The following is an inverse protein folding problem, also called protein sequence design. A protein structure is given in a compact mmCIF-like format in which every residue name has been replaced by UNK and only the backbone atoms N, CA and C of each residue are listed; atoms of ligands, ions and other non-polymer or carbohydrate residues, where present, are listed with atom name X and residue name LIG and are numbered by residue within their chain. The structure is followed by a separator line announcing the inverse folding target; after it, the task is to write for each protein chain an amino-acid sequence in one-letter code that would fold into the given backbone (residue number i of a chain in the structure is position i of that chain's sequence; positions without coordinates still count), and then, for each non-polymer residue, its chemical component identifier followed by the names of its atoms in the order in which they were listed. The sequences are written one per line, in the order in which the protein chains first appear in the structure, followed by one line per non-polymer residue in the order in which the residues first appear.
data_IF_896567490539
#
_entry.id   IF_896567490539
#
_cell.length_a   1.000
_cell.length_b   1.000
_cell.length_c   1.000
_cell.angle_alpha   90.00
_cell.angle_beta   90.00
_cell.angle_gamma   90.00
#
_symmetry.space_group_name_H-M   'P 1'
#
loop_
_entity.id
_entity.type
_entity.pdbx_description
1 polymer ?
#
# COMPACT_ATOMS: atom_id res chain seq x y z
N UNK A 1 -80.68 -7.26 -35.68
CA UNK A 1 -80.02 -5.68 -34.85
C UNK A 1 -78.77 -5.70 -35.36
N UNK A 2 -78.50 -4.93 -36.24
CA UNK A 2 -76.97 -4.94 -36.75
C UNK A 2 -76.50 -3.37 -36.65
N UNK A 3 -75.40 -3.63 -35.69
CA UNK A 3 -74.88 -2.68 -35.11
C UNK A 3 -73.45 -1.80 -36.26
N UNK A 4 -73.64 -1.09 -36.62
CA UNK A 4 -72.30 -0.65 -37.61
C UNK A 4 -71.27 0.17 -36.55
N UNK A 5 -70.06 -0.28 -36.65
CA UNK A 5 -68.74 -0.23 -35.89
C UNK A 5 -67.86 0.72 -36.70
N UNK A 6 -68.35 2.24 -36.56
CA UNK A 6 -67.48 2.83 -37.40
C UNK A 6 -65.84 3.51 -36.67
N UNK A 7 -65.20 2.63 -37.79
CA UNK A 7 -63.70 3.22 -37.55
C UNK A 7 -63.54 4.30 -37.62
N UNK A 8 -62.76 4.80 -36.94
CA UNK A 8 -62.57 6.66 -36.73
C UNK A 8 -60.82 6.24 -37.53
N UNK A 9 -60.06 6.61 -38.30
CA UNK A 9 -58.69 6.96 -38.73
C UNK A 9 -58.04 7.53 -38.33
N UNK A 10 -57.53 7.44 -37.38
CA UNK A 10 -56.33 9.07 -36.56
C UNK A 10 -54.79 8.73 -37.52
N UNK A 11 -55.06 9.63 -38.32
CA UNK A 11 -53.78 9.84 -39.44
C UNK A 11 -52.71 10.60 -38.24
N UNK A 12 -51.73 9.78 -37.96
CA UNK A 12 -50.34 10.53 -36.65
C UNK A 12 -49.62 11.19 -37.97
N UNK A 13 -49.32 12.35 -38.29
CA UNK A 13 -48.51 12.53 -38.94
C UNK A 13 -46.87 12.53 -38.23
N UNK A 14 -45.68 11.68 -37.92
CA UNK A 14 -45.02 11.80 -37.57
C UNK A 14 -44.23 13.08 -38.18
N UNK A 15 -43.85 14.02 -37.76
CA UNK A 15 -43.00 14.71 -37.43
C UNK A 15 -41.51 14.20 -37.45
N UNK A 16 -40.58 14.05 -38.54
CA UNK A 16 -39.21 13.76 -38.18
C UNK A 16 -38.33 14.58 -38.13
N UNK A 17 -38.23 15.67 -37.11
CA UNK A 17 -36.94 16.33 -37.10
C UNK A 17 -35.63 15.46 -36.97
N UNK A 18 -35.15 15.38 -38.11
CA UNK A 18 -33.73 14.94 -38.05
C UNK A 18 -32.41 15.90 -37.75
N UNK A 19 -32.37 15.73 -36.28
CA UNK A 19 -31.23 16.37 -36.15
C UNK A 19 -29.84 15.51 -35.78
N UNK A 20 -29.58 15.19 -36.93
CA UNK A 20 -27.96 15.18 -36.39
C UNK A 20 -27.20 16.00 -36.03
N UNK A 21 -27.22 15.49 -34.58
CA UNK A 21 -25.88 16.05 -33.79
C UNK A 21 -24.90 15.70 -34.52
N UNK A 22 -23.93 16.44 -35.02
CA UNK A 22 -22.74 15.40 -35.51
C UNK A 22 -22.06 15.67 -34.04
N UNK A 23 -21.44 14.45 -33.64
CA UNK A 23 -20.75 14.60 -32.01
C UNK A 23 -19.42 14.46 -32.89
N UNK A 24 -18.69 16.05 -32.56
CA UNK A 24 -17.32 16.19 -33.14
C UNK A 24 -16.88 15.06 -31.86
N UNK A 25 -16.50 13.98 -32.24
CA UNK A 25 -15.19 13.26 -31.46
C UNK A 25 -14.19 14.51 -31.13
N UNK A 26 -14.04 15.64 -30.45
CA UNK A 26 -12.93 15.88 -30.54
C UNK A 26 -11.76 14.89 -29.87
N UNK A 27 -11.02 14.69 -31.30
CA UNK A 27 -9.70 13.52 -31.09
C UNK A 27 -8.87 14.06 -29.40
N UNK A 28 -8.28 13.37 -29.06
CA UNK A 28 -7.77 13.64 -27.38
C UNK A 28 -6.17 14.78 -27.99
N UNK A 29 -6.46 15.85 -28.32
CA UNK A 29 -5.40 16.61 -28.55
C UNK A 29 -3.79 16.05 -28.13
N UNK A 30 -3.11 15.37 -29.02
CA UNK A 30 -2.39 15.08 -28.62
C UNK A 30 -1.28 16.12 -27.56
N UNK A 31 -1.25 16.19 -26.29
CA UNK A 31 -0.43 17.17 -25.79
C UNK A 31 0.65 17.21 -26.35
N UNK A 32 1.30 17.46 -27.11
CA UNK A 32 2.91 18.24 -27.44
C UNK A 32 3.35 18.69 -25.73
N UNK A 33 3.65 17.64 -25.77
CA UNK A 33 4.72 18.14 -24.31
C UNK A 33 5.53 18.79 -24.36
N UNK A 34 6.38 19.14 -25.69
CA UNK A 34 7.41 20.39 -25.84
C UNK A 34 7.08 21.85 -25.44
N UNK A 35 5.62 22.12 -24.93
CA UNK A 35 6.11 23.56 -24.69
C UNK A 35 6.34 23.85 -23.09
N UNK A 36 7.73 24.39 -22.55
CA UNK A 36 7.96 24.65 -21.60
C UNK A 36 6.79 25.76 -20.62
N UNK A 37 6.17 25.78 -21.05
CA UNK A 37 5.05 26.47 -20.10
C UNK A 37 3.99 25.79 -19.87
N UNK A 38 3.62 24.68 -20.77
CA UNK A 38 2.66 23.40 -20.28
C UNK A 38 3.55 22.61 -18.91
N UNK A 39 4.65 22.17 -19.15
CA UNK A 39 5.73 21.57 -18.17
C UNK A 39 5.24 22.10 -16.68
N UNK A 40 6.08 23.79 -16.64
CA UNK A 40 5.67 24.68 -16.07
C UNK A 40 4.33 24.50 -15.16
N UNK A 41 3.48 23.95 -16.04
CA UNK A 41 1.75 24.23 -15.14
C UNK A 41 1.70 22.91 -14.37
N UNK A 42 2.12 21.89 -15.22
CA UNK A 42 2.55 20.40 -14.26
C UNK A 42 3.30 20.27 -13.00
N UNK A 43 4.43 20.79 -13.48
CA UNK A 43 5.46 21.11 -12.20
C UNK A 43 5.04 22.44 -11.11
N UNK A 44 4.17 22.95 -10.69
CA UNK A 44 3.76 23.97 -10.06
C UNK A 44 2.96 22.38 -8.81
N UNK A 45 3.85 21.90 -7.60
CA UNK A 45 3.19 21.13 -6.82
C UNK A 45 1.98 22.49 -5.93
N UNK A 46 0.85 21.76 -5.48
CA UNK A 46 0.43 22.84 -5.02
C UNK A 46 0.77 23.39 -3.78
N UNK A 47 1.29 24.14 -3.53
CA UNK A 47 2.06 24.12 -1.87
C UNK A 47 1.24 24.16 -1.04
N UNK A 48 0.87 23.53 -0.24
CA UNK A 48 0.29 23.57 1.08
C UNK A 48 0.71 24.38 1.78
N UNK A 49 0.21 25.31 2.23
CA UNK A 49 1.05 26.66 2.95
C UNK A 49 0.93 26.23 4.31
N UNK A 50 0.03 24.72 5.09
CA UNK A 50 0.00 24.77 6.45
C UNK A 50 1.26 23.47 6.50
N UNK A 51 1.24 22.59 5.51
CA UNK A 51 2.02 21.09 5.67
C UNK A 51 2.86 20.83 4.34
N UNK A 52 4.79 20.56 3.87
CA UNK A 52 4.79 20.34 3.00
C UNK A 52 4.53 18.57 3.09
N UNK A 53 4.50 18.54 1.80
CA UNK A 53 4.41 16.89 1.49
C UNK A 53 5.71 16.12 1.77
N UNK A 54 5.21 15.24 2.42
CA UNK A 54 6.70 13.94 2.66
C UNK A 54 6.96 13.28 1.96
N UNK A 55 7.88 13.54 1.19
CA UNK A 55 8.75 12.69 0.56
C UNK A 55 8.74 10.94 0.88
N UNK A 56 8.35 10.37 2.50
CA UNK A 56 8.27 9.55 2.50
C UNK A 56 7.34 9.10 2.92
N UNK A 57 5.73 9.07 2.27
CA UNK A 57 4.39 9.16 2.65
C UNK A 57 4.12 7.39 3.61
N UNK A 58 3.57 7.48 4.70
CA UNK A 58 3.13 6.90 5.51
C UNK A 58 2.04 5.82 4.61
N UNK A 59 1.97 4.51 5.01
CA UNK A 59 1.08 3.57 4.46
C UNK A 59 0.79 2.91 5.21
N UNK A 60 0.07 1.90 4.99
CA UNK A 60 0.00 0.68 5.82
C UNK A 60 -1.13 -0.13 5.13
N UNK A 61 -0.94 -1.54 5.19
CA UNK A 61 -1.35 -3.05 5.01
C UNK A 61 -1.78 -4.46 6.44
N UNK A 62 -2.75 -4.89 5.93
CA UNK A 62 -4.10 -5.68 6.83
C UNK A 62 -3.56 -7.04 6.45
N UNK A 63 -3.85 -7.86 7.60
CA UNK A 63 -4.42 -9.15 7.36
C UNK A 63 -5.57 -9.47 7.87
N UNK A 64 -6.43 -10.10 7.20
CA UNK A 64 -6.25 -10.34 5.77
C UNK A 64 -6.20 -9.18 4.75
N UNK A 65 -5.82 -9.25 3.69
CA UNK A 65 -5.43 -7.86 2.86
C UNK A 65 -6.18 -7.37 2.09
N UNK A 66 -7.38 -7.85 2.23
CA UNK A 66 -8.53 -7.39 1.46
C UNK A 66 -9.79 -7.40 2.95
N UNK A 67 -9.21 -6.96 4.09
CA UNK A 67 -9.36 -6.42 4.83
C UNK A 67 -10.75 -4.95 5.06
N UNK A 68 -9.82 -4.22 4.09
CA UNK A 68 -10.74 -2.69 3.92
C UNK A 68 -11.91 -3.11 3.24
N UNK A 69 -11.52 -3.74 2.05
CA UNK A 69 -12.75 -4.36 1.22
C UNK A 69 -13.85 -4.85 1.31
N UNK A 70 -13.45 -5.80 2.40
CA UNK A 70 -14.32 -6.48 3.04
C UNK A 70 -15.22 -5.63 4.22
N UNK A 71 -15.09 -4.99 4.60
CA UNK A 71 -14.91 -3.87 5.98
C UNK A 71 -16.46 -3.01 5.49
N UNK A 72 -15.66 -2.63 3.98
CA UNK A 72 -16.20 -1.31 3.33
C UNK A 72 -17.64 -2.21 2.78
N UNK A 73 -17.82 -3.37 2.27
CA UNK A 73 -18.90 -4.39 1.75
C UNK A 73 -19.51 -4.21 3.37
N UNK A 74 -19.81 -4.06 4.00
CA UNK A 74 -20.62 -4.68 5.61
C UNK A 74 -19.95 -6.19 5.75
N UNK A 75 -19.70 -7.17 4.88
CA UNK A 75 -19.08 -8.26 4.93
C UNK A 75 -18.09 -8.71 6.40
N UNK A 76 -17.58 -7.81 6.85
CA UNK A 76 -16.65 -7.97 8.24
C UNK A 76 -17.30 -6.99 9.02
N UNK A 77 -17.56 -7.60 10.47
CA UNK A 77 -17.45 -7.04 11.80
C UNK A 77 -16.68 -7.04 12.49
N UNK A 78 -15.96 -7.98 12.95
CA UNK A 78 -14.35 -7.90 13.58
C UNK A 78 -13.46 -7.27 13.34
N UNK A 79 -12.73 -6.94 14.03
CA UNK A 79 -11.02 -6.15 13.43
C UNK A 79 -10.15 -7.30 12.88
N UNK A 80 -9.09 -6.68 12.13
CA UNK A 80 -8.36 -7.58 11.44
C UNK A 80 -7.41 -8.57 12.44
N UNK A 81 -6.79 -9.35 12.18
CA UNK A 81 -6.05 -9.70 12.71
C UNK A 81 -4.38 -9.62 12.91
N UNK A 82 -3.71 -8.87 11.76
CA UNK A 82 -2.78 -8.15 12.25
C UNK A 82 -3.13 -6.34 10.98
N UNK A 83 -2.13 -5.41 11.66
CA UNK A 83 -1.96 -4.36 10.75
C UNK A 83 -0.40 -3.97 10.47
N UNK A 84 0.51 -3.53 9.60
CA UNK A 84 1.21 -2.86 10.00
C UNK A 84 1.37 -1.22 9.22
N UNK A 85 1.84 -0.12 10.16
CA UNK A 85 1.75 0.81 9.33
C UNK A 85 3.36 1.44 9.14
N UNK A 86 3.53 1.84 8.54
CA UNK A 86 4.99 2.44 8.29
C UNK A 86 5.18 3.57 6.84
N UNK A 87 6.50 3.88 7.49
CA UNK A 87 6.50 5.00 6.18
C UNK A 87 7.07 4.39 4.94
N UNK A 88 7.34 4.93 3.65
CA UNK A 88 7.89 4.08 2.24
C UNK A 88 8.76 5.30 1.74
N UNK A 89 10.25 5.41 2.10
CA UNK A 89 11.44 5.49 1.62
C UNK A 89 11.55 5.65 0.35
N UNK A 90 12.39 5.89 -0.58
CA UNK A 90 12.36 5.72 -1.83
C UNK A 90 13.79 5.91 -2.07
N UNK A 91 14.41 5.12 -3.27
CA UNK A 91 15.66 5.27 -3.74
C UNK A 91 16.20 6.46 -4.54
N UNK A 92 15.49 7.29 -4.90
CA UNK A 92 16.04 8.01 -5.87
C UNK A 92 17.38 8.29 -6.50
N UNK A 93 17.62 6.99 -7.11
CA UNK A 93 19.10 6.72 -7.84
C UNK A 93 19.85 6.23 -6.82
N UNK A 94 20.03 5.92 -5.46
CA UNK A 94 20.86 5.44 -4.71
C UNK A 94 20.51 4.20 -4.32
N UNK A 95 21.66 3.10 -3.97
CA UNK A 95 21.48 1.99 -3.85
C UNK A 95 21.66 2.25 -2.11
N UNK A 96 20.55 0.74 -1.90
CA UNK A 96 19.92 0.83 -0.31
C UNK A 96 21.20 0.55 0.49
N UNK A 97 22.03 -0.16 0.22
CA UNK A 97 23.40 -0.66 1.12
C UNK A 97 23.89 -0.01 1.58
N UNK A 98 24.23 0.71 0.53
CA UNK A 98 26.17 1.32 0.55
C UNK A 98 25.05 3.42 0.90
N UNK A 99 24.52 3.72 0.45
CA UNK A 99 23.92 5.11 0.68
C UNK A 99 22.79 5.56 1.30
N UNK A 100 21.48 4.25 2.10
CA UNK A 100 20.82 4.72 2.52
C UNK A 100 20.83 3.67 3.95
N UNK A 101 20.86 2.39 3.71
CA UNK A 101 21.28 1.44 4.85
C UNK A 101 22.65 1.25 4.84
N UNK A 102 23.19 0.56 6.30
CA UNK A 102 24.47 -0.02 6.90
C UNK A 102 24.11 -1.82 6.98
N UNK A 103 24.50 -2.95 6.96
CA UNK A 103 24.80 -4.15 6.82
C UNK A 103 25.18 -3.94 8.56
N UNK A 104 24.57 -5.10 9.06
CA UNK A 104 24.73 -4.90 10.85
C UNK A 104 24.07 -4.33 11.58
N UNK A 105 23.79 -2.95 11.10
CA UNK A 105 22.87 -2.18 11.75
C UNK A 105 21.22 -1.63 11.90
N UNK A 106 20.67 -1.37 12.98
CA UNK A 106 19.59 -1.46 13.12
C UNK A 106 18.76 -0.50 12.31
N UNK A 107 17.93 -1.14 11.57
CA UNK A 107 16.90 0.01 10.92
C UNK A 107 15.49 0.06 10.74
N UNK A 108 14.69 0.98 11.26
CA UNK A 108 13.49 1.05 11.62
C UNK A 108 12.29 0.51 10.61
N UNK A 109 12.72 0.10 9.73
CA UNK A 109 12.24 -0.74 8.51
C UNK A 109 10.97 0.90 7.74
N UNK A 110 11.44 1.28 8.00
CA UNK A 110 10.85 2.84 6.70
C UNK A 110 12.10 3.85 7.16
N UNK A 111 11.14 5.23 7.10
CA UNK A 111 11.37 6.62 7.34
C UNK A 111 10.51 7.24 8.11
N UNK A 112 11.04 8.28 8.77
CA UNK A 112 10.16 9.41 9.99
C UNK A 112 10.22 8.22 11.30
N UNK A 113 9.38 8.28 11.45
CA UNK A 113 8.54 6.87 12.97
C UNK A 113 8.79 6.14 12.84
N UNK A 114 9.48 5.16 13.56
CA UNK A 114 9.16 3.50 14.08
C UNK A 114 7.89 2.90 12.69
N UNK A 115 8.13 2.01 12.08
CA UNK A 115 7.43 0.95 12.02
C UNK A 115 6.95 0.10 13.08
N UNK A 116 5.15 0.42 13.07
CA UNK A 116 4.30 -0.60 13.83
C UNK A 116 3.97 -1.38 13.08
N UNK A 117 3.57 -2.50 14.56
CA UNK A 117 3.01 -4.15 14.13
C UNK A 117 1.75 -4.04 15.34
N UNK A 118 0.50 -3.92 14.79
CA UNK A 118 -0.53 -4.33 15.80
C UNK A 118 -0.70 -5.92 15.38
N UNK A 119 -1.41 -6.44 16.35
CA UNK A 119 -1.78 -7.70 16.68
C UNK A 119 -2.56 -7.81 17.41
N UNK A 120 -4.26 -7.92 16.55
CA UNK A 120 -5.07 -7.91 17.00
C UNK A 120 -5.63 -9.13 17.79
N UNK A 121 -5.07 -10.14 17.26
CA UNK A 121 -5.01 -11.84 18.11
C UNK A 121 -3.50 -12.45 18.15
N UNK A 122 -3.39 -13.68 19.15
CA UNK A 122 -2.05 -14.00 19.14
C UNK A 122 -1.69 -14.24 18.00
N UNK A 123 -0.48 -14.37 17.75
CA UNK A 123 0.35 -14.32 16.44
C UNK A 123 1.46 -16.02 16.94
N UNK A 124 1.82 -16.75 15.76
CA UNK A 124 3.05 -17.86 15.82
C UNK A 124 3.91 -17.48 14.90
N UNK A 125 4.97 -17.36 15.33
CA UNK A 125 6.37 -16.63 14.08
C UNK A 125 7.40 -17.61 14.35
N UNK A 126 7.86 -18.08 13.56
CA UNK A 126 8.69 -19.48 13.44
C UNK A 126 8.77 -20.11 14.77
N UNK A 127 7.59 -20.57 15.08
CA UNK A 127 7.36 -21.55 16.47
C UNK A 127 7.46 -21.12 17.60
N UNK A 128 7.72 -19.10 17.87
CA UNK A 128 7.50 -18.32 19.15
C UNK A 128 6.04 -18.03 18.87
N UNK A 129 5.44 -17.98 19.82
CA UNK A 129 4.11 -17.14 20.11
C UNK A 129 4.28 -15.62 20.76
N UNK A 130 3.63 -15.02 20.21
CA UNK A 130 3.75 -13.67 20.04
C UNK A 130 2.22 -12.94 20.77
N UNK A 131 1.79 -12.46 21.44
CA UNK A 131 0.54 -12.02 22.19
C UNK A 131 -0.03 -10.79 21.43
N UNK A 132 -1.28 -10.13 21.40
CA UNK A 132 -1.46 -9.66 20.72
C UNK A 132 -1.38 -8.54 21.61
N UNK A 133 -1.29 -7.07 20.89
CA UNK A 133 -0.53 -6.08 21.38
C UNK A 133 -0.11 -5.35 19.61
N UNK A 134 0.26 -4.05 20.36
CA UNK A 134 0.95 -3.09 19.57
C UNK A 134 2.57 -2.94 19.70
N UNK A 135 3.39 -3.15 18.98
CA UNK A 135 4.71 -3.03 18.65
C UNK A 135 5.03 -2.60 17.84
N UNK A 136 6.53 -2.38 18.09
CA UNK A 136 7.37 -2.04 16.64
C UNK A 136 8.32 -2.73 16.25
N UNK A 137 8.49 -2.80 14.72
CA UNK A 137 9.30 -3.69 13.80
C UNK A 137 10.68 -2.62 13.69
N UNK A 138 11.73 -3.19 13.75
CA UNK A 138 13.09 -2.64 13.30
C UNK A 138 13.96 -4.32 12.45
N UNK A 139 14.47 -4.16 11.89
CA UNK A 139 15.69 -5.35 11.25
C UNK A 139 16.72 -4.96 11.46
N UNK A 140 18.03 -5.51 11.19
CA UNK A 140 19.14 -5.86 11.47
C UNK A 140 19.42 -6.36 9.76
N UNK A 141 19.59 -5.58 8.58
CA UNK A 141 20.32 -6.43 7.69
C UNK A 141 21.41 -7.02 7.73
N UNK A 142 21.40 -8.28 6.90
CA UNK A 142 22.78 -8.12 6.56
C UNK A 142 22.55 -9.12 4.92
N UNK A 143 23.87 -9.51 5.09
CA UNK A 143 24.09 -9.91 3.43
C UNK A 143 22.79 -10.96 3.09
N UNK A 144 22.87 -11.95 3.47
CA UNK A 144 22.13 -12.76 2.87
C UNK A 144 20.74 -13.31 3.88
N UNK A 145 20.66 -12.48 4.81
CA UNK A 145 19.49 -12.49 5.85
C UNK A 145 18.95 -11.42 6.64
N UNK A 146 17.96 -10.97 6.83
CA UNK A 146 17.68 -10.12 7.67
C UNK A 146 16.81 -10.63 9.13
N UNK A 147 17.62 -9.70 10.03
CA UNK A 147 17.10 -10.19 11.21
C UNK A 147 15.92 -9.19 12.09
N UNK A 148 14.72 -9.78 11.52
CA UNK A 148 13.41 -8.98 12.14
C UNK A 148 13.18 -9.07 13.50
N UNK A 149 13.30 -8.00 13.92
CA UNK A 149 13.06 -7.55 15.45
C UNK A 149 11.18 -7.14 16.07
N UNK A 150 10.78 -7.54 16.89
CA UNK A 150 9.13 -7.15 17.40
C UNK A 150 9.70 -6.69 18.78
N UNK A 151 9.42 -5.52 19.04
CA UNK A 151 9.93 -4.38 20.38
C UNK A 151 8.65 -4.31 20.80
N UNK A 152 8.66 -4.05 21.75
CA UNK A 152 7.69 -3.18 23.27
C UNK A 152 7.71 -2.01 22.87
N UNK A 153 8.83 -1.31 22.60
CA UNK A 153 9.26 0.56 22.54
C UNK A 153 8.16 0.96 21.84
N UNK A 154 6.63 1.43 21.74
CA UNK A 154 5.96 1.77 21.20
C UNK A 154 5.81 3.50 21.00
N UNK A 155 5.85 4.50 20.36
CA UNK A 155 5.76 5.68 20.27
C UNK A 155 7.11 6.48 20.20
N UNK A 156 7.70 5.37 19.69
CA UNK A 156 9.31 5.97 19.29
C UNK A 156 9.83 6.27 18.08
N UNK A 157 10.91 7.44 17.60
CA UNK A 157 11.41 7.64 16.49
C UNK A 157 11.91 6.12 15.73
N UNK A 158 12.70 5.14 16.32
CA UNK A 158 13.22 4.04 15.97
C UNK A 158 14.37 4.41 15.44
N UNK A 159 15.16 5.06 16.10
CA UNK A 159 16.96 5.40 14.96
C UNK A 159 17.59 4.83 16.38
N UNK A 160 17.27 4.62 17.57
CA UNK A 160 18.37 3.63 18.38
C UNK A 160 17.15 2.88 19.40
N UNK A 161 17.00 1.69 18.76
CA UNK A 161 16.22 0.75 19.16
C UNK A 161 16.47 0.18 20.84
N UNK A 162 15.83 0.56 21.63
CA UNK A 162 15.79 0.24 23.27
C UNK A 162 15.74 -1.65 23.21
N UNK A 163 17.28 -2.48 22.71
CA UNK A 163 17.24 -3.72 22.85
C UNK A 163 16.81 -4.45 23.55
N UNK A 164 16.36 -3.92 25.34
CA UNK A 164 15.51 -4.62 26.64
C UNK A 164 14.84 -4.94 26.26
N UNK A 165 13.86 -4.25 25.41
CA UNK A 165 12.44 -4.60 25.01
C UNK A 165 12.16 -5.30 24.01
N UNK A 166 12.54 -6.00 23.33
CA UNK A 166 13.11 -6.80 22.31
C UNK A 166 12.30 -8.22 23.06
N UNK A 167 10.89 -8.34 22.56
CA UNK A 167 9.83 -9.67 22.65
C UNK A 167 10.51 -10.63 21.55
N UNK A 168 10.79 -11.03 20.40
CA UNK A 168 11.71 -11.70 19.44
C UNK A 168 12.17 -11.01 18.29
N UNK A 169 13.32 -12.05 17.74
CA UNK A 169 14.08 -11.81 16.59
C UNK A 169 14.35 -12.94 16.15
N UNK A 170 14.05 -13.12 14.54
CA UNK A 170 13.51 -13.93 13.48
C UNK A 170 14.27 -13.72 12.44
N UNK A 171 15.29 -14.43 11.85
CA UNK A 171 16.19 -14.30 11.00
C UNK A 171 15.10 -15.03 9.84
N UNK A 172 15.11 -14.18 8.86
CA UNK A 172 14.82 -14.59 7.45
C UNK A 172 15.95 -14.14 6.14
N UNK A 173 15.59 -15.43 4.98
CA UNK A 173 16.51 -15.30 4.08
C UNK A 173 16.12 -14.32 3.13
N UNK A 174 17.62 -13.41 3.04
CA UNK A 174 16.65 -12.58 2.08
C UNK A 174 16.73 -13.19 -0.09
N UNK A 175 15.75 -12.73 -0.31
CA UNK A 175 15.52 -13.29 -2.05
C UNK A 175 15.93 -12.04 -2.49
N UNK A 176 16.86 -12.16 -3.42
CA UNK A 176 16.90 -11.25 -4.83
C UNK A 176 16.51 -11.51 -5.90
N UNK A 177 15.72 -10.20 -6.03
CA UNK A 177 14.75 -10.13 -7.27
C UNK A 177 15.68 -9.24 -8.74
N UNK A 178 14.82 -9.83 -9.96
CA UNK A 178 15.25 -9.15 -11.05
C UNK A 178 14.65 -7.57 -11.24
N UNK A 179 13.74 -7.40 -10.24
CA UNK A 179 13.46 -5.88 -10.23
C UNK A 179 13.70 -5.24 -9.44
N UNK A 180 14.20 -4.06 -9.50
CA UNK A 180 14.41 -2.93 -8.71
C UNK A 180 12.99 -2.21 -7.95
N UNK A 181 12.27 -2.22 -7.03
CA UNK A 181 11.28 -1.64 -6.31
C UNK A 181 11.86 0.02 -5.58
N UNK A 182 11.19 0.87 -6.16
CA UNK A 182 11.58 2.55 -5.84
C UNK A 182 11.61 2.78 -3.99
N UNK A 183 10.03 2.34 -4.05
CA UNK A 183 9.74 2.96 -2.54
C UNK A 183 9.93 1.74 -1.93
N UNK A 184 10.29 1.12 -0.54
CA UNK A 184 9.95 0.74 0.70
C UNK A 184 8.41 -0.04 0.27
N UNK A 185 8.39 -1.50 0.88
CA UNK A 185 6.96 -1.85 0.69
C UNK A 185 7.21 -2.60 2.01
N UNK A 186 5.74 -2.77 2.77
CA UNK A 186 5.54 -3.87 3.40
C UNK A 186 4.05 -4.25 3.23
N UNK A 187 3.88 -5.33 3.08
CA UNK A 187 2.47 -5.76 2.34
C UNK A 187 2.38 -7.30 3.63
N UNK A 188 0.96 -7.72 3.70
CA UNK A 188 0.67 -8.37 4.21
C UNK A 188 -0.18 -9.50 2.94
N UNK A 189 0.50 -10.77 3.08
CA UNK A 189 0.03 -11.80 1.73
C UNK A 189 -0.22 -12.94 2.42
N UNK A 190 -1.12 -13.80 1.95
CA UNK A 190 -1.68 -15.24 1.98
C UNK A 190 -1.09 -15.79 1.68
N UNK A 191 -0.72 -17.04 1.73
CA UNK A 191 0.07 -18.13 1.56
C UNK A 191 -0.37 -19.38 1.67
N UNK A 192 -1.46 -20.34 1.63
CA UNK A 192 -1.80 -21.49 2.12
C UNK A 192 -3.01 -20.99 3.22
N UNK A 193 -2.43 -21.95 4.16
CA UNK A 193 -3.17 -21.27 5.30
C UNK A 193 -2.82 -20.44 6.24
N UNK A 194 -1.66 -20.03 5.95
CA UNK A 194 -0.50 -18.86 6.94
C UNK A 194 -0.56 -17.17 6.07
N UNK A 195 0.16 -16.62 6.88
CA UNK A 195 -0.13 -15.16 6.14
C UNK A 195 1.77 -15.31 6.51
N UNK A 196 2.48 -14.09 5.35
CA UNK A 196 3.21 -13.79 5.11
C UNK A 196 3.68 -12.23 5.52
N UNK A 197 4.31 -11.65 6.05
CA UNK A 197 4.94 -10.23 5.62
C UNK A 197 5.70 -9.71 5.13
N UNK A 198 5.74 -9.71 3.74
CA UNK A 198 6.73 -9.06 3.11
C UNK A 198 7.20 -7.94 3.06
N UNK A 199 8.06 -7.83 3.31
CA UNK A 199 9.16 -6.67 3.13
C UNK A 199 10.07 -6.62 1.91
N UNK A 200 9.80 -5.50 1.18
CA UNK A 200 10.88 -5.33 -0.12
C UNK A 200 11.17 -3.94 -0.62
N UNK A 201 12.54 -3.63 -1.00
CA UNK A 201 13.17 -2.52 -1.37
C UNK A 201 13.92 -2.64 -2.20
N UNK A 202 14.63 -2.20 -3.26
CA UNK A 202 15.60 -2.45 -4.47
C UNK A 202 15.10 -3.87 -5.23
N UNK A 203 16.24 -4.64 -5.25
CA UNK A 203 16.24 -6.13 -5.17
C UNK A 203 16.19 -6.87 -4.30
N UNK A 204 16.14 -6.93 -2.82
CA UNK A 204 16.29 -7.14 -1.56
C UNK A 204 14.76 -7.47 -1.50
N UNK A 205 14.20 -8.68 -1.05
CA UNK A 205 12.72 -9.74 -0.63
C UNK A 205 12.87 -10.17 0.43
N UNK A 206 12.42 -9.93 1.96
CA UNK A 206 12.07 -11.17 2.29
C UNK A 206 11.02 -11.30 3.16
N UNK A 207 10.49 -12.50 3.75
CA UNK A 207 9.47 -12.93 4.37
C UNK A 207 9.34 -13.38 5.60
N UNK A 208 8.55 -12.77 6.24
CA UNK A 208 8.47 -13.27 7.64
C UNK A 208 7.13 -14.28 7.74
N UNK A 209 6.61 -15.57 7.72
CA UNK A 209 5.76 -16.05 7.94
C UNK A 209 4.83 -16.17 9.31
N UNK A 210 3.68 -16.44 9.25
CA UNK A 210 3.00 -16.09 10.65
C UNK A 210 1.62 -16.65 10.23
N UNK A 211 1.13 -17.40 11.93
CA UNK A 211 0.39 -18.27 11.76
C UNK A 211 -0.73 -17.50 12.85
N UNK A 212 -2.13 -17.02 12.35
CA UNK A 212 -3.34 -16.97 13.94
C UNK A 212 -4.24 -17.50 14.19
#
# INVERSE_FOLDING_TARGET
MKIYLTILSFAFLLFSCNNKKESNATNPAKLNITDSATLARYERPSVNPYATVDVSPMDMSYYPADYPKLKMAGSISSPPLARVIYSRPHLQGRHIFHEVLKYDQPWRLGANEATELDLFSDATIQNKKIKAGRYILYCIPHTDSWTIVINTNIDSWGLEPDTKKDVARFEVPVLKTNNSLEYFTIVFEKKGSTAELLMAWDNAEVRLPMSF
#
